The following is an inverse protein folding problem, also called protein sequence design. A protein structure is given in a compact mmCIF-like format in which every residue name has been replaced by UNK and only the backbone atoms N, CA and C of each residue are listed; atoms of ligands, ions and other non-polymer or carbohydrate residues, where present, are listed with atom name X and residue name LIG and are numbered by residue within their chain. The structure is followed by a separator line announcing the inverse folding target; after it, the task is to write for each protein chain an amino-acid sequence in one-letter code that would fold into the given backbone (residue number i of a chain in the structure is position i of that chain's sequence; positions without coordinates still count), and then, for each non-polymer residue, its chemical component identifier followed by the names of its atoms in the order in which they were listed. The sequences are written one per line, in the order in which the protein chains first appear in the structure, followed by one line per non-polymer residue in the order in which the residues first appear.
data_IF_891244996325
#
_entry.id   IF_891244996325
#
_cell.length_a   1.000
_cell.length_b   1.000
_cell.length_c   1.000
_cell.angle_alpha   90.00
_cell.angle_beta   90.00
_cell.angle_gamma   90.00
#
_symmetry.space_group_name_H-M   'P 1'
#
loop_
_entity.id
_entity.type
_entity.pdbx_description
1 polymer ?
#
# COMPACT_ATOMS: atom_id res chain seq x y z
N UNK A 1 -20.83 -1.15 -23.22
CA UNK A 1 -22.06 -0.59 -22.24
C UNK A 1 -20.91 -0.33 -21.37
N UNK A 2 -20.40 -1.43 -20.09
CA UNK A 2 -20.20 -1.48 -18.65
C UNK A 2 -18.39 -0.48 -19.14
N UNK A 3 -17.38 -1.31 -19.88
CA UNK A 3 -16.13 -0.56 -20.20
C UNK A 3 -16.52 0.98 -21.13
N UNK A 4 -17.15 1.50 -21.52
CA UNK A 4 -17.49 2.38 -22.26
C UNK A 4 -17.87 3.79 -20.99
N UNK A 5 -18.39 3.28 -19.94
CA UNK A 5 -18.99 4.31 -18.80
C UNK A 5 -18.48 4.00 -17.60
N UNK A 6 -16.92 3.59 -17.74
CA UNK A 6 -16.01 3.11 -16.32
C UNK A 6 -15.76 4.34 -15.93
N UNK A 7 -16.02 5.23 -16.19
CA UNK A 7 -15.63 6.77 -15.45
C UNK A 7 -17.10 7.50 -15.00
N UNK A 8 -18.18 6.60 -15.25
CA UNK A 8 -19.59 6.80 -15.18
C UNK A 8 -20.14 6.25 -13.99
N UNK A 9 -21.23 7.26 -13.22
CA UNK A 9 -21.89 6.40 -11.78
C UNK A 9 -22.58 5.44 -12.24
N UNK A 10 -22.94 4.38 -11.56
CA UNK A 10 -23.95 3.51 -11.29
C UNK A 10 -25.15 3.92 -11.80
N UNK A 11 -25.34 4.73 -11.59
CA UNK A 11 -27.00 5.97 -11.97
C UNK A 11 -26.78 6.15 -13.68
N UNK A 12 -25.98 6.56 -14.01
CA UNK A 12 -25.55 6.76 -15.41
C UNK A 12 -25.84 5.96 -16.16
N UNK A 13 -25.16 4.63 -15.75
CA UNK A 13 -25.14 2.83 -16.23
C UNK A 13 -26.80 2.49 -16.58
N UNK A 14 -27.17 2.57 -15.30
CA UNK A 14 -28.45 2.09 -15.23
C UNK A 14 -29.80 3.31 -16.10
N UNK A 15 -29.28 4.36 -16.36
CA UNK A 15 -30.46 5.13 -17.33
C UNK A 15 -29.85 5.13 -18.51
N UNK A 16 -28.44 4.90 -18.61
CA UNK A 16 -28.27 4.39 -20.17
C UNK A 16 -28.88 3.12 -20.56
N UNK A 17 -28.79 2.27 -19.47
CA UNK A 17 -29.28 0.92 -20.34
C UNK A 17 -31.24 0.93 -20.39
N UNK A 18 -31.73 2.17 -19.22
CA UNK A 18 -33.08 2.38 -19.93
C UNK A 18 -33.56 2.87 -21.26
N UNK A 19 -32.78 3.54 -21.48
CA UNK A 19 -32.43 4.07 -22.90
C UNK A 19 -32.36 3.83 -23.92
N UNK A 20 -31.23 2.28 -23.77
CA UNK A 20 -31.03 1.01 -24.82
C UNK A 20 -32.30 0.23 -25.07
N UNK A 21 -33.06 0.26 -24.18
CA UNK A 21 -34.43 -0.95 -23.79
C UNK A 21 -35.28 -0.37 -24.45
N UNK A 22 -35.64 1.04 -23.98
CA UNK A 22 -36.57 2.11 -24.75
C UNK A 22 -36.45 1.60 -26.31
N UNK A 23 -35.33 2.22 -26.99
CA UNK A 23 -34.66 2.16 -28.47
C UNK A 23 -34.85 0.85 -29.09
N UNK A 24 -34.48 -0.04 -28.17
CA UNK A 24 -34.44 -1.23 -28.60
C UNK A 24 -34.61 -2.17 -27.71
N UNK A 25 -35.85 -2.65 -28.21
CA UNK A 25 -36.79 -3.42 -27.28
C UNK A 25 -36.37 -4.87 -27.18
N UNK A 26 -35.71 -5.35 -28.04
CA UNK A 26 -34.92 -6.78 -28.06
C UNK A 26 -34.14 -7.13 -27.41
N UNK A 27 -33.02 -5.65 -27.01
CA UNK A 27 -31.69 -5.81 -26.37
C UNK A 27 -31.61 -5.99 -24.88
N UNK A 28 -31.06 -7.25 -24.64
CA UNK A 28 -30.98 -7.73 -23.31
C UNK A 28 -29.24 -7.20 -22.46
N UNK A 29 -29.58 -6.32 -22.40
CA UNK A 29 -28.48 -5.58 -21.51
C UNK A 29 -28.50 -6.10 -20.26
N UNK A 30 -27.32 -6.31 -19.69
CA UNK A 30 -27.57 -6.68 -18.28
C UNK A 30 -27.85 -5.61 -17.08
N UNK A 31 -27.97 -5.80 -16.01
CA UNK A 31 -28.07 -4.94 -14.75
C UNK A 31 -26.34 -4.60 -14.39
N UNK A 32 -26.34 -3.33 -13.78
CA UNK A 32 -25.06 -2.87 -13.24
C UNK A 32 -23.75 -4.18 -12.69
N UNK A 33 -25.00 -4.72 -11.80
CA UNK A 33 -24.65 -5.99 -10.80
C UNK A 33 -24.09 -7.13 -11.93
N UNK A 34 -25.31 -7.41 -12.80
CA UNK A 34 -24.63 -8.50 -13.51
C UNK A 34 -23.33 -8.01 -14.28
N UNK A 35 -23.12 -7.30 -14.93
CA UNK A 35 -22.18 -7.23 -15.66
C UNK A 35 -20.74 -6.58 -14.85
N UNK A 36 -20.93 -6.52 -13.65
CA UNK A 36 -19.88 -6.33 -12.94
C UNK A 36 -19.18 -7.80 -12.29
N UNK A 37 -20.28 -8.39 -12.18
CA UNK A 37 -19.84 -9.87 -11.89
C UNK A 37 -19.54 -10.76 -13.39
N UNK A 38 -20.23 -10.74 -14.46
CA UNK A 38 -19.76 -11.46 -15.55
C UNK A 38 -18.58 -10.74 -15.47
N UNK A 39 -17.83 -9.41 -15.62
CA UNK A 39 -16.46 -8.76 -15.67
C UNK A 39 -15.81 -9.49 -14.99
N UNK A 40 -15.83 -9.35 -13.59
CA UNK A 40 -15.22 -10.72 -12.71
C UNK A 40 -14.85 -12.14 -12.97
N UNK A 41 -15.31 -12.45 -13.64
CA UNK A 41 -15.69 -13.83 -13.71
C UNK A 41 -14.72 -14.16 -15.43
N UNK A 42 -14.72 -13.04 -15.80
CA UNK A 42 -14.19 -13.04 -17.25
C UNK A 42 -12.79 -12.85 -17.00
N UNK A 43 -12.49 -11.76 -15.87
CA UNK A 43 -10.93 -11.18 -15.41
C UNK A 43 -10.27 -12.17 -14.40
N UNK A 44 -11.03 -12.76 -13.88
CA UNK A 44 -10.90 -13.95 -12.45
C UNK A 44 -10.62 -13.15 -11.55
N UNK A 45 -10.93 -11.45 -11.75
CA UNK A 45 -10.45 -10.74 -10.35
C UNK A 45 -11.85 -10.53 -10.11
N UNK A 46 -11.75 -10.57 -8.63
CA UNK A 46 -12.76 -10.90 -7.46
C UNK A 46 -12.09 -10.07 -6.04
N UNK A 47 -13.06 -8.82 -5.73
CA UNK A 47 -12.49 -8.48 -4.61
C UNK A 47 -13.13 -9.79 -3.06
N UNK A 48 -12.48 -9.47 -2.42
CA UNK A 48 -12.45 -10.16 -1.12
C UNK A 48 -13.24 -9.00 -0.23
N UNK A 49 -14.60 -9.26 0.65
CA UNK A 49 -15.22 -8.89 1.30
C UNK A 49 -14.58 -9.35 2.64
N UNK A 50 -14.42 -8.29 3.69
CA UNK A 50 -14.13 -8.44 5.05
C UNK A 50 -14.71 -7.70 5.90
N UNK A 51 -15.29 -8.25 7.20
CA UNK A 51 -15.64 -7.40 7.84
C UNK A 51 -14.90 -6.02 8.66
N UNK A 52 -15.48 -4.93 9.09
CA UNK A 52 -14.64 -3.71 9.59
C UNK A 52 -15.65 -3.68 11.09
N UNK A 53 -15.03 -2.60 11.79
CA UNK A 53 -15.84 -2.48 12.55
C UNK A 53 -16.55 -0.79 12.16
N UNK A 54 -17.92 -0.81 12.36
CA UNK A 54 -18.21 0.47 12.00
C UNK A 54 -17.68 1.86 12.19
N UNK A 55 -16.74 2.14 13.45
CA UNK A 55 -16.13 3.22 13.10
C UNK A 55 -14.74 3.33 12.89
N UNK A 56 -14.45 2.15 11.73
CA UNK A 56 -13.35 1.97 10.93
C UNK A 56 -12.07 1.83 11.48
N UNK A 57 -12.47 1.57 13.10
CA UNK A 57 -10.99 1.00 14.37
C UNK A 57 -10.06 -0.23 13.80
N UNK A 58 -10.98 -1.47 13.40
CA UNK A 58 -10.42 -2.56 13.02
C UNK A 58 -10.71 -3.21 12.19
N UNK A 59 -10.11 -4.11 11.47
CA UNK A 59 -10.72 -5.53 10.55
C UNK A 59 -10.46 -6.71 11.65
N UNK A 60 -11.58 -7.25 11.40
CA UNK A 60 -12.26 -8.90 11.90
C UNK A 60 -11.22 -10.00 11.24
N UNK A 61 -10.04 -9.56 10.85
CA UNK A 61 -9.12 -11.15 10.21
C UNK A 61 -8.17 -11.21 11.01
N UNK A 62 -7.66 -12.16 10.64
CA UNK A 62 -6.14 -12.98 11.06
C UNK A 62 -6.40 -12.56 12.41
N UNK A 63 -5.95 -12.33 13.40
CA UNK A 63 -5.98 -12.91 14.84
C UNK A 63 -7.16 -11.97 15.41
N UNK A 64 -7.94 -11.01 14.97
CA UNK A 64 -9.71 -10.17 15.28
C UNK A 64 -10.77 -11.05 14.76
N UNK A 65 -10.41 -12.94 13.83
CA UNK A 65 -11.28 -13.18 13.27
C UNK A 65 -12.56 -13.51 14.21
N UNK A 66 -12.76 -13.60 15.28
CA UNK A 66 -13.61 -14.49 16.24
C UNK A 66 -14.32 -13.11 17.10
N UNK A 67 -13.89 -12.17 16.83
CA UNK A 67 -14.16 -11.14 18.19
C UNK A 67 -15.68 -10.58 17.02
N UNK A 68 -16.44 -9.99 18.43
CA UNK A 68 -18.22 -9.75 18.54
C UNK A 68 -18.11 -8.51 18.37
N UNK A 69 -17.11 -7.56 18.99
CA UNK A 69 -17.41 -6.40 19.68
C UNK A 69 -15.87 -6.26 19.13
N UNK A 70 -15.79 -4.42 19.11
CA UNK A 70 -14.01 -4.12 18.53
C UNK A 70 -14.02 -3.72 19.89
N UNK A 71 -12.41 -3.96 19.49
CA UNK A 71 -12.04 -3.53 20.67
C UNK A 71 -11.40 -2.39 21.57
N UNK A 72 -11.76 -1.56 20.20
CA UNK A 72 -11.13 0.19 20.84
C UNK A 72 -11.96 0.71 21.08
N UNK A 73 -13.56 0.41 20.21
CA UNK A 73 -14.51 1.36 20.27
C UNK A 73 -15.85 0.75 21.29
N UNK A 74 -16.08 -0.69 21.40
CA UNK A 74 -16.87 -1.43 21.79
C UNK A 74 -18.46 -1.87 21.03
N UNK A 75 -18.23 -1.46 19.97
CA UNK A 75 -19.49 -1.51 18.88
C UNK A 75 -19.14 -2.75 18.16
N UNK A 76 -20.63 -2.86 18.11
CA UNK A 76 -21.04 -4.63 17.57
C UNK A 76 -20.38 -5.15 16.16
N UNK A 77 -19.76 -6.13 15.75
CA UNK A 77 -19.28 -6.35 14.68
C UNK A 77 -20.78 -6.33 13.71
N UNK A 78 -21.69 -7.20 14.09
CA UNK A 78 -23.28 -7.77 13.76
C UNK A 78 -24.19 -6.59 13.87
N UNK A 79 -24.94 -6.57 13.29
CA UNK A 79 -26.35 -5.68 13.15
C UNK A 79 -26.82 -6.67 14.33
N UNK A 80 -27.41 -6.08 15.32
CA UNK A 80 -28.36 -6.79 16.94
C UNK A 80 -29.45 -6.83 16.40
N UNK A 81 -30.21 -5.94 15.45
CA UNK A 81 -31.85 -6.18 15.38
C UNK A 81 -31.86 -7.26 14.26
N UNK A 82 -31.28 -7.46 13.26
CA UNK A 82 -31.48 -8.89 12.23
C UNK A 82 -30.77 -10.24 12.92
N UNK A 83 -29.52 -9.57 13.86
CA UNK A 83 -29.31 -10.95 14.65
C UNK A 83 -30.49 -11.54 15.78
N UNK A 84 -30.97 -10.64 16.39
CA UNK A 84 -32.10 -11.14 17.24
C UNK A 84 -33.70 -11.27 16.11
N UNK A 85 -33.69 -11.02 15.38
CA UNK A 85 -34.86 -10.96 14.34
C UNK A 85 -34.69 -12.72 13.51
N UNK A 86 -33.39 -12.84 13.68
CA UNK A 86 -33.44 -14.21 12.72
C UNK A 86 -33.12 -15.34 13.96
N UNK A 87 -33.70 -15.42 15.51
CA UNK A 87 -32.67 -15.85 16.18
C UNK A 87 -31.38 -16.65 16.00
N UNK A 88 -30.38 -15.58 15.98
CA UNK A 88 -29.12 -15.42 15.82
C UNK A 88 -28.75 -16.48 14.85
N UNK A 89 -29.24 -16.78 13.79
CA UNK A 89 -28.94 -17.28 12.62
C UNK A 89 -28.46 -16.66 11.25
N UNK A 90 -29.01 -15.59 11.29
CA UNK A 90 -28.26 -14.68 10.02
C UNK A 90 -27.28 -13.22 11.17
N UNK A 91 -25.98 -13.57 10.24
CA UNK A 91 -25.21 -12.51 10.81
C UNK A 91 -25.02 -11.90 9.94
N UNK A 92 -25.33 -10.58 10.26
CA UNK A 92 -24.92 -9.19 9.17
C UNK A 92 -24.13 -8.37 9.32
N UNK A 93 -22.83 -8.30 9.12
CA UNK A 93 -21.69 -7.36 9.41
C UNK A 93 -22.35 -5.78 9.03
N UNK A 94 -22.41 -4.80 10.11
CA UNK A 94 -22.71 -3.37 10.01
C UNK A 94 -21.72 -2.40 9.06
N UNK A 95 -20.64 -3.05 8.76
CA UNK A 95 -19.61 -2.59 7.91
C UNK A 95 -18.45 -3.41 7.34
N UNK A 96 -18.15 -3.02 6.12
CA UNK A 96 -17.13 -4.21 5.30
C UNK A 96 -16.30 -3.35 4.64
N UNK A 97 -14.90 -3.63 4.37
CA UNK A 97 -14.11 -3.21 3.44
C UNK A 97 -13.87 -4.36 2.53
N UNK A 98 -13.11 -3.67 1.42
CA UNK A 98 -12.70 -4.91 0.27
C UNK A 98 -10.98 -4.73 -0.21
N UNK A 99 -10.61 -6.01 -0.09
CA UNK A 99 -9.18 -6.42 -0.55
C UNK A 99 -9.30 -7.23 -2.44
N UNK A 100 -8.49 -5.93 -3.22
CA UNK A 100 -8.18 -7.07 -4.11
C UNK A 100 -7.26 -7.65 -4.25
N UNK A 101 -6.89 -9.16 -4.58
CA UNK A 101 -6.16 -10.13 -4.60
C UNK A 101 -4.76 -9.86 -5.86
N UNK A 102 -3.93 -9.36 -5.45
CA UNK A 102 -2.82 -8.57 -6.24
C UNK A 102 -2.17 -10.29 -7.50
N UNK A 103 -1.99 -11.24 -7.31
CA UNK A 103 -1.32 -12.41 -7.88
C UNK A 103 -2.54 -12.35 -8.91
N UNK A 104 -3.74 -12.26 -9.41
CA UNK A 104 -4.08 -12.37 -9.94
C UNK A 104 -4.21 -10.89 -11.56
N UNK A 105 -4.19 -10.09 -10.43
CA UNK A 105 -3.72 -8.72 -11.21
C UNK A 105 -2.09 -8.56 -12.14
N UNK A 106 -1.43 -9.27 -11.58
CA UNK A 106 -0.18 -9.57 -12.15
C UNK A 106 0.15 -10.25 -13.15
N UNK A 107 -0.91 -11.70 -12.96
CA UNK A 107 -0.68 -12.12 -14.10
C UNK A 107 -1.64 -11.95 -15.57
N UNK A 108 -2.59 -10.46 -15.12
CA UNK A 108 -3.69 -10.10 -16.06
C UNK A 108 -2.86 -9.10 -16.88
N UNK A 109 -1.64 -8.52 -15.91
CA UNK A 109 -0.44 -8.21 -16.77
C UNK A 109 0.60 -8.65 -18.31
N UNK A 110 0.37 -9.95 -18.17
CA UNK A 110 1.27 -10.88 -19.51
C UNK A 110 0.33 -11.29 -20.39
N UNK A 111 -1.11 -11.21 -19.61
CA UNK A 111 -2.55 -12.02 -21.05
C UNK A 111 -2.70 -11.02 -22.35
N UNK A 112 -2.09 -10.30 -22.96
CA UNK A 112 -2.08 -9.69 -23.90
C UNK A 112 -0.29 -9.34 -24.53
N UNK A 113 -0.21 -9.51 -25.81
CA UNK A 113 1.22 -9.26 -26.57
C UNK A 113 1.45 -7.96 -26.22
N UNK A 114 0.96 -6.54 -25.95
CA UNK A 114 1.04 -5.38 -25.65
C UNK A 114 1.46 -5.32 -24.39
N UNK A 115 0.01 -5.41 -23.72
CA UNK A 115 0.97 -5.28 -21.90
C UNK A 115 2.13 -6.38 -21.73
N UNK A 116 2.21 -7.34 -21.63
CA UNK A 116 3.29 -8.56 -21.86
C UNK A 116 4.83 -7.77 -22.02
N UNK A 117 4.86 -7.27 -23.33
CA UNK A 117 6.14 -6.27 -23.69
C UNK A 117 6.46 -5.12 -23.05
N UNK A 118 5.29 -4.41 -22.32
CA UNK A 118 5.47 -3.14 -21.40
C UNK A 118 6.39 -3.47 -20.26
N UNK A 119 6.25 -4.69 -19.79
CA UNK A 119 6.79 -5.57 -18.53
C UNK A 119 8.49 -5.46 -18.65
N UNK A 120 9.00 -5.71 -19.74
CA UNK A 120 10.22 -5.43 -20.09
C UNK A 120 11.06 -4.42 -19.67
N UNK A 121 10.52 -3.46 -19.57
CA UNK A 121 11.26 -2.49 -18.95
C UNK A 121 12.47 -2.21 -17.96
N UNK A 122 12.38 -3.55 -16.47
CA UNK A 122 13.04 -3.22 -15.91
C UNK A 122 14.20 -4.33 -15.80
N UNK A 123 14.11 -5.48 -17.07
CA UNK A 123 14.69 -6.09 -17.41
C UNK A 123 16.00 -5.19 -18.55
N UNK A 124 15.68 -4.30 -19.43
CA UNK A 124 15.95 -3.82 -20.34
C UNK A 124 16.62 -2.72 -19.25
N UNK A 125 16.37 -1.77 -18.57
CA UNK A 125 16.86 -0.46 -17.63
C UNK A 125 18.25 -1.24 -16.76
N UNK A 126 18.24 -2.32 -16.46
CA UNK A 126 19.28 -2.85 -15.40
C UNK A 126 20.26 -3.22 -16.99
N UNK A 127 20.03 -3.75 -17.84
CA UNK A 127 21.10 -4.14 -18.57
C UNK A 127 21.95 -2.79 -19.23
N UNK A 128 21.01 -1.34 -19.58
CA UNK A 128 21.54 -0.27 -19.52
C UNK A 128 22.50 0.34 -18.57
N UNK A 129 21.68 -0.01 -17.07
CA UNK A 129 22.27 0.66 -16.34
C UNK A 129 23.83 -0.28 -15.92
N UNK A 130 23.79 -1.10 -16.58
CA UNK A 130 25.32 -2.42 -15.78
C UNK A 130 26.56 -1.70 -16.98
N UNK A 131 25.82 -1.45 -18.49
CA UNK A 131 26.75 -1.01 -19.63
C UNK A 131 27.11 0.18 -19.12
N UNK A 132 26.24 1.50 -19.22
CA UNK A 132 26.61 2.77 -18.03
C UNK A 132 27.74 2.63 -16.83
N UNK A 133 27.51 1.24 -15.95
CA UNK A 133 28.63 1.63 -15.22
C UNK A 133 29.89 0.77 -15.60
N UNK A 134 29.70 0.12 -16.53
CA UNK A 134 31.43 -0.43 -17.57
C UNK A 134 31.85 0.95 -17.80
N UNK A 135 30.92 1.42 -18.33
CA UNK A 135 31.62 2.47 -19.44
C UNK A 135 31.99 3.60 -18.52
N UNK A 136 31.24 3.98 -17.72
CA UNK A 136 31.95 5.42 -16.76
C UNK A 136 32.35 4.86 -15.47
N UNK A 137 33.08 3.92 -15.11
CA UNK A 137 33.97 3.82 -14.29
C UNK A 137 33.02 3.05 -12.95
N UNK A 138 32.04 2.82 -13.09
CA UNK A 138 31.20 2.42 -11.64
C UNK A 138 30.41 3.81 -11.54
N UNK A 139 30.41 4.29 -12.38
CA UNK A 139 29.25 5.51 -11.93
C UNK A 139 28.24 5.61 -13.16
N UNK A 140 27.23 6.02 -12.18
CA UNK A 140 25.72 6.51 -13.04
C UNK A 140 25.38 8.05 -13.42
N UNK A 141 25.76 8.05 -14.72
CA UNK A 141 25.01 9.15 -15.18
C UNK A 141 24.13 10.20 -14.11
N UNK A 142 22.74 9.72 -14.06
CA UNK A 142 21.61 10.22 -13.22
C UNK A 142 21.31 9.17 -12.63
N UNK A 143 20.89 9.55 -11.27
CA UNK A 143 20.14 8.73 -10.38
C UNK A 143 18.56 9.26 -10.33
N UNK A 144 17.90 8.34 -11.82
CA UNK A 144 16.35 8.79 -11.85
C UNK A 144 15.58 7.42 -11.75
N UNK A 145 16.05 6.59 -11.03
CA UNK A 145 14.85 5.43 -10.72
C UNK A 145 15.31 4.78 -9.62
N UNK A 146 14.50 4.11 -9.01
CA UNK A 146 15.05 3.51 -8.05
C UNK A 146 15.55 2.23 -8.37
N UNK A 147 15.47 1.76 -9.99
CA UNK A 147 16.74 0.88 -10.30
C UNK A 147 18.19 1.24 -10.58
N UNK A 148 17.96 2.54 -10.47
CA UNK A 148 19.90 2.84 -10.15
C UNK A 148 20.53 2.61 -8.75
N UNK A 149 19.73 2.06 -7.69
CA UNK A 149 19.90 2.27 -6.34
C UNK A 149 21.12 1.40 -6.71
N UNK A 150 22.16 1.21 -5.57
CA UNK A 150 22.96 0.43 -5.00
C UNK A 150 22.78 -0.89 -4.59
N UNK A 151 21.63 -0.93 -3.71
CA UNK A 151 20.61 -1.94 -3.21
C UNK A 151 19.82 -3.41 -4.29
N UNK A 152 19.41 -2.69 -4.70
CA UNK A 152 18.82 -3.13 -5.64
C UNK A 152 19.94 -3.86 -6.84
N UNK A 153 20.90 -3.06 -7.45
CA UNK A 153 22.12 -3.52 -8.06
C UNK A 153 22.64 -4.70 -7.85
N UNK A 154 22.95 -4.35 -6.00
CA UNK A 154 23.85 -5.58 -5.49
C UNK A 154 22.89 -6.58 -5.60
N UNK A 155 21.20 -6.62 -5.09
CA UNK A 155 20.43 -7.83 -5.58
C UNK A 155 20.40 -8.51 -6.42
N UNK A 156 20.32 -7.63 -7.59
CA UNK A 156 20.40 -8.80 -9.17
C UNK A 156 22.09 -9.13 -8.91
N UNK A 157 23.02 -8.55 -8.68
CA UNK A 157 24.52 -8.94 -9.05
C UNK A 157 24.55 -10.09 -8.20
N UNK A 158 23.66 -10.07 -6.83
CA UNK A 158 24.29 -11.30 -6.04
C UNK A 158 23.08 -12.59 -6.53
N UNK A 159 22.51 -12.01 -7.28
CA UNK A 159 21.12 -13.32 -7.65
C UNK A 159 20.37 -13.17 -7.07
N UNK A 160 19.99 -12.23 -5.76
CA UNK A 160 18.87 -12.49 -5.16
C UNK A 160 17.18 -11.97 -5.60
N UNK A 161 17.46 -11.08 -7.14
CA UNK A 161 16.75 -10.89 -7.78
C UNK A 161 16.91 -11.43 -8.98
N UNK A 162 16.19 -12.12 -9.40
CA UNK A 162 16.32 -12.60 -10.95
C UNK A 162 15.85 -11.83 -12.04
N UNK A 163 15.91 -12.47 -13.03
CA UNK A 163 14.90 -11.90 -14.37
C UNK A 163 13.60 -11.40 -14.69
N UNK A 164 12.98 -13.02 -14.15
CA UNK A 164 11.52 -13.38 -14.26
C UNK A 164 10.80 -12.66 -12.58
N UNK A 165 11.59 -12.20 -11.78
CA UNK A 165 10.97 -11.73 -10.52
C UNK A 165 10.97 -10.49 -10.74
N UNK A 166 9.21 -10.26 -10.42
CA UNK A 166 8.56 -8.91 -10.20
C UNK A 166 8.78 -8.39 -8.55
N UNK A 167 8.88 -6.64 -9.22
CA UNK A 167 9.07 -5.43 -7.84
C UNK A 167 8.03 -5.00 -7.62
N UNK A 168 7.51 -4.54 -6.13
CA UNK A 168 6.70 -3.76 -5.93
C UNK A 168 6.53 -2.43 -4.82
N UNK A 169 5.62 -1.75 -5.29
CA UNK A 169 6.09 -0.61 -4.14
C UNK A 169 5.09 -0.39 -3.85
N UNK A 170 4.43 -0.80 -2.54
CA UNK A 170 3.51 -0.54 -2.22
C UNK A 170 3.00 1.07 -1.44
N UNK A 171 2.27 1.56 -1.94
CA UNK A 171 1.39 2.75 -1.38
C UNK A 171 0.16 2.59 -0.11
N UNK A 172 0.06 3.73 0.65
CA UNK A 172 -0.88 3.68 1.72
C UNK A 172 -1.08 5.29 1.73
N UNK A 173 -2.81 5.97 1.31
CA UNK A 173 -3.07 7.31 1.62
C UNK A 173 -4.54 7.00 2.13
N UNK A 174 -4.36 8.48 3.14
CA UNK A 174 -6.40 8.55 3.43
C UNK A 174 -6.77 9.63 1.76
N UNK A 175 -7.49 9.27 1.32
CA UNK A 175 -8.97 10.07 0.21
C UNK A 175 -9.87 10.63 1.00
N UNK A 176 -9.41 12.01 0.92
CA UNK A 176 -11.24 12.44 0.80
C UNK A 176 -11.69 12.90 -0.35
N UNK A 177 -12.61 12.18 -0.54
CA UNK A 177 -13.67 11.72 -1.56
C UNK A 177 -14.88 12.89 -2.09
N UNK A 178 -15.32 13.27 -0.46
CA UNK A 178 -16.26 14.50 -0.58
C UNK A 178 -15.78 15.69 0.68
N UNK A 179 -16.88 16.43 0.62
CA UNK A 179 -16.15 17.11 1.38
C UNK A 179 -16.81 17.34 3.03
N UNK A 180 -17.96 16.34 3.12
CA UNK A 180 -17.89 15.61 4.36
C UNK A 180 -17.02 14.44 4.86
N UNK A 181 -16.41 14.66 5.92
CA UNK A 181 -15.63 13.73 6.57
C UNK A 181 -16.10 12.23 6.75
N UNK A 182 -17.43 12.23 6.78
CA UNK A 182 -17.99 10.75 6.78
C UNK A 182 -17.85 9.71 5.27
N UNK A 183 -16.92 10.43 4.36
CA UNK A 183 -16.69 10.20 3.07
C UNK A 183 -15.32 10.11 3.02
N UNK A 184 -14.66 10.35 4.06
CA UNK A 184 -12.74 9.76 3.85
C UNK A 184 -12.72 7.95 3.48
N UNK A 185 -11.99 7.62 2.68
CA UNK A 185 -11.53 6.25 2.92
C UNK A 185 -9.98 6.59 2.85
N UNK A 186 -9.17 5.11 3.25
CA UNK A 186 -7.68 4.88 2.98
C UNK A 186 -7.99 3.76 1.68
N UNK A 187 -6.77 4.29 1.49
CA UNK A 187 -6.62 3.37 -0.33
C UNK A 187 -4.49 2.86 0.07
N UNK A 188 -4.91 1.58 -0.20
CA UNK A 188 -3.61 0.92 -0.47
C UNK A 188 -3.48 -0.12 -1.91
N UNK A 189 -2.35 0.63 -2.73
CA UNK A 189 -2.24 0.43 -3.72
C UNK A 189 -0.80 -0.16 -4.13
N UNK A 190 -0.79 -1.03 -5.12
CA UNK A 190 0.94 -1.76 -5.86
C UNK A 190 0.78 -0.74 -6.94
N UNK A 191 2.21 -0.48 -7.02
CA UNK A 191 3.12 -0.37 -8.21
C UNK A 191 4.54 -1.21 -8.64
N UNK A 192 4.39 -1.87 -9.98
CA UNK A 192 5.11 -2.73 -10.57
C UNK A 192 6.46 -1.81 -11.11
N UNK A 193 7.19 -2.36 -10.71
CA UNK A 193 8.81 -1.69 -11.51
C UNK A 193 8.86 -1.87 -12.89
N UNK A 194 8.51 -3.14 -13.09
CA UNK A 194 8.39 -3.60 -14.79
C UNK A 194 7.87 -2.61 -15.70
N UNK A 195 6.77 -1.39 -15.27
CA UNK A 195 6.67 -0.63 -16.14
C UNK A 195 7.58 0.57 -16.05
N UNK A 196 7.93 1.45 -17.35
CA UNK A 196 8.39 2.15 -17.20
C UNK A 196 8.41 3.45 -16.30
N UNK A 197 9.00 4.40 -15.79
CA UNK A 197 8.59 5.67 -15.03
C UNK A 197 7.47 6.31 -15.43
N UNK A 198 7.28 6.86 -16.25
CA UNK A 198 6.33 7.10 -17.20
C UNK A 198 4.61 6.44 -17.27
N UNK A 199 4.84 5.73 -17.10
CA UNK A 199 3.73 4.38 -17.41
C UNK A 199 3.00 4.11 -15.67
N UNK A 200 4.34 3.74 -15.33
CA UNK A 200 3.81 2.61 -13.97
C UNK A 200 3.23 3.37 -13.27
N UNK A 201 3.06 5.10 -13.03
CA UNK A 201 2.05 5.57 -12.14
C UNK A 201 0.45 6.06 -12.71
N UNK A 202 0.43 5.63 -13.92
CA UNK A 202 -0.63 5.73 -14.48
C UNK A 202 -2.11 5.40 -13.99
N UNK A 203 -3.39 5.44 -13.83
CA UNK A 203 -4.20 5.31 -12.99
C UNK A 203 -4.05 3.51 -13.83
N UNK A 204 -4.65 3.03 -15.46
CA UNK A 204 -4.18 2.28 -16.02
C UNK A 204 -3.52 0.88 -15.63
N UNK A 205 -1.92 1.13 -15.01
CA UNK A 205 -0.96 0.66 -14.55
C UNK A 205 -1.14 0.10 -12.97
N UNK A 206 -1.86 0.99 -11.78
CA UNK A 206 -2.06 1.19 -10.52
C UNK A 206 -2.43 -0.12 -10.21
N UNK A 207 -2.39 -1.01 -9.82
CA UNK A 207 -3.06 -1.88 -8.85
C UNK A 207 -3.27 -1.53 -7.76
N UNK A 208 -4.88 -1.73 -7.77
CA UNK A 208 -5.77 -1.50 -6.10
C UNK A 208 -5.65 -2.85 -5.37
N UNK A 209 -5.11 -2.41 -3.99
CA UNK A 209 -4.76 -3.51 -3.04
C UNK A 209 -6.00 -3.34 -2.29
N UNK A 210 -6.28 -2.25 -1.51
CA UNK A 210 -7.84 -2.24 -1.41
C UNK A 210 -8.40 -0.92 -0.75
N UNK A 211 -9.92 -1.02 -0.47
CA UNK A 211 -10.51 0.42 -0.37
C UNK A 211 -11.31 -0.06 0.99
N UNK A 212 -10.74 0.90 2.12
CA UNK A 212 -11.21 0.65 3.49
C UNK A 212 -11.53 2.50 3.51
N UNK A 213 -13.69 2.12 3.90
CA UNK A 213 -13.96 3.17 3.82
C UNK A 213 -14.45 3.71 5.19
N UNK A 214 -14.40 5.10 5.11
CA UNK A 214 -14.48 5.92 6.51
C UNK A 214 -15.55 5.19 7.34
N UNK A 215 -15.78 6.09 8.24
CA UNK A 215 -15.79 8.05 8.70
C UNK A 215 -14.10 8.32 9.29
N UNK A 216 -13.82 6.96 9.77
CA UNK A 216 -12.68 7.51 10.52
C UNK A 216 -11.42 6.61 9.93
N UNK A 217 -10.46 7.31 10.73
CA UNK A 217 -8.59 6.80 10.55
C UNK A 217 -8.66 5.74 11.37
N UNK A 218 -8.22 4.12 10.50
CA UNK A 218 -7.89 3.31 11.13
C UNK A 218 -6.64 3.58 12.57
N UNK A 219 -7.44 2.39 13.35
CA UNK A 219 -6.89 2.88 14.63
C UNK A 219 -5.65 1.48 14.44
N UNK A 220 -6.05 -0.08 14.10
CA UNK A 220 -5.07 -1.24 13.73
C UNK A 220 -5.21 -1.10 12.46
N UNK A 221 -4.14 -0.21 12.03
CA UNK A 221 -4.01 -0.37 10.63
C UNK A 221 -3.53 -1.59 9.71
N UNK A 222 -2.85 -2.25 10.68
CA UNK A 222 -2.06 -3.47 10.41
C UNK A 222 -3.28 -4.57 9.80
N UNK A 223 -4.20 -4.44 10.90
CA UNK A 223 -5.71 -5.59 10.60
C UNK A 223 -6.20 -5.38 8.98
N UNK A 224 -6.23 -4.00 8.68
CA UNK A 224 -6.35 -3.93 7.14
C UNK A 224 -5.69 -4.45 6.27
N UNK A 225 -4.16 -4.47 6.56
CA UNK A 225 -3.22 -4.87 5.67
C UNK A 225 -3.35 -6.37 5.46
N UNK A 226 -3.68 -6.71 7.34
CA UNK A 226 -3.43 -8.29 7.17
C UNK A 226 -3.82 -9.00 5.62
N UNK A 227 -4.85 -9.06 5.35
CA UNK A 227 -5.20 -9.98 4.23
C UNK A 227 -4.21 -9.67 2.60
N UNK A 228 -4.16 -8.71 2.50
CA UNK A 228 -3.23 -8.30 1.40
C UNK A 228 -2.10 -9.02 1.63
N UNK A 229 -1.29 -8.64 2.74
CA UNK A 229 0.45 -8.85 2.86
C UNK A 229 0.30 -10.47 2.90
N UNK A 230 -0.68 -10.78 4.09
CA UNK A 230 -0.57 -12.14 4.03
C UNK A 230 -0.38 -13.13 2.55
N UNK A 231 -1.37 -12.68 1.62
CA UNK A 231 -1.71 -12.91 0.12
C UNK A 231 0.29 -12.66 -0.15
N UNK A 232 0.66 -11.53 -0.29
CA UNK A 232 1.99 -11.51 -0.62
C UNK A 232 2.74 -12.30 -0.45
N UNK A 233 2.70 -12.61 0.88
CA UNK A 233 3.63 -13.30 1.51
C UNK A 233 3.32 -14.54 1.39
N UNK A 234 2.25 -15.17 0.98
CA UNK A 234 1.91 -16.31 0.17
C UNK A 234 2.80 -16.79 -1.05
N UNK A 235 2.09 -15.65 -2.14
CA UNK A 235 3.11 -16.08 -3.10
C UNK A 235 4.77 -15.73 -3.51
N UNK A 236 4.90 -15.16 -2.41
CA UNK A 236 6.83 -14.65 -2.06
C UNK A 236 7.24 -15.97 -1.80
N UNK A 237 6.15 -17.00 -1.13
CA UNK A 237 6.43 -18.57 -0.63
C UNK A 237 6.99 -19.33 -1.73
N UNK A 238 5.49 -19.18 -2.80
CA UNK A 238 4.98 -20.29 -3.11
C UNK A 238 5.49 -19.82 -4.78
N UNK A 239 5.78 -18.55 -5.00
CA UNK A 239 6.11 -17.83 -6.34
C UNK A 239 4.71 -17.97 -7.12
N UNK A 240 5.07 -16.99 -8.01
CA UNK A 240 3.87 -16.49 -8.53
C UNK A 240 3.56 -17.09 -10.06
N UNK A 241 3.24 -18.51 -10.99
CA UNK A 241 3.22 -18.79 -12.46
C UNK A 241 2.23 -17.75 -12.91
N UNK A 242 3.08 -17.30 -14.40
CA UNK A 242 2.58 -16.50 -15.04
C UNK A 242 2.92 -16.57 -16.43
N UNK A 243 1.84 -17.08 -17.59
CA UNK A 243 2.40 -16.94 -18.81
C UNK A 243 2.50 -15.40 -19.08
N UNK A 244 3.74 -15.83 -19.87
CA UNK A 244 3.86 -14.44 -21.01
C UNK A 244 3.39 -14.68 -22.39
N UNK A 245 2.51 -13.85 -22.62
CA UNK A 245 1.76 -13.46 -24.19
C UNK A 245 3.06 -13.14 -25.32
N UNK A 246 3.76 -12.40 -24.69
CA UNK A 246 4.08 -11.58 -26.16
C UNK A 246 5.75 -12.90 -26.79
N UNK A 247 6.16 -13.67 -25.72
CA UNK A 247 6.69 -15.31 -26.07
C UNK A 247 6.49 -16.39 -26.04
N UNK A 248 4.77 -16.34 -25.61
CA UNK A 248 4.41 -17.38 -25.38
C UNK A 248 5.14 -18.48 -24.23
N UNK A 249 5.61 -18.00 -23.32
CA UNK A 249 6.00 -18.75 -22.20
C UNK A 249 5.62 -18.98 -21.07
N UNK A 250 5.47 -19.72 -19.79
CA UNK A 250 5.39 -19.62 -18.61
C UNK A 250 6.35 -19.97 -17.75
N UNK A 251 6.12 -18.96 -17.12
CA UNK A 251 7.64 -18.87 -15.46
C UNK A 251 7.14 -18.99 -14.40
N UNK A 252 7.98 -18.85 -13.10
CA UNK A 252 7.46 -18.66 -12.05
C UNK A 252 8.61 -17.30 -11.67
N UNK A 253 7.67 -16.45 -10.86
CA UNK A 253 8.03 -15.28 -10.34
C UNK A 253 8.30 -14.96 -9.22
N UNK A 254 9.10 -14.77 -8.42
CA UNK A 254 9.03 -14.45 -7.00
C UNK A 254 8.76 -12.76 -6.72
N UNK A 255 8.05 -12.39 -5.71
CA UNK A 255 7.45 -10.90 -5.71
C UNK A 255 8.47 -10.28 -4.68
N UNK A 256 9.15 -9.26 -5.04
CA UNK A 256 9.93 -8.22 -4.04
C UNK A 256 8.98 -7.00 -3.58
N UNK A 257 8.91 -6.48 -1.87
CA UNK A 257 8.25 -5.26 -2.05
C UNK A 257 9.60 -5.04 -1.53
N UNK A 258 10.05 -3.73 -2.86
CA UNK A 258 11.32 -3.11 -2.27
C UNK A 258 11.23 -1.90 -1.74
N UNK A 259 10.49 -0.73 -1.70
CA UNK A 259 9.94 0.08 -1.40
C UNK A 259 8.43 0.46 -0.49
N UNK A 260 8.08 1.04 0.60
CA UNK A 260 6.96 1.51 1.46
C UNK A 260 6.88 2.72 1.50
N UNK A 261 5.79 3.26 0.72
CA UNK A 261 5.41 4.70 0.66
C UNK A 261 4.41 5.48 1.22
N UNK A 262 4.39 6.07 2.14
CA UNK A 262 2.99 7.30 2.48
C UNK A 262 3.70 8.32 2.72
N UNK A 263 2.54 9.29 3.15
CA UNK A 263 2.87 10.54 3.41
C UNK A 263 3.27 10.59 5.29
N UNK A 264 3.37 11.60 5.26
CA UNK A 264 4.32 11.65 6.78
C UNK A 264 2.88 10.94 7.74
N UNK A 265 2.22 11.52 7.66
CA UNK A 265 1.10 10.77 8.71
C UNK A 265 0.69 9.30 8.18
N UNK A 266 0.62 8.85 7.43
CA UNK A 266 0.92 7.75 6.68
C UNK A 266 1.67 6.89 7.07
N UNK A 267 3.10 7.24 6.78
CA UNK A 267 4.14 6.75 7.54
C UNK A 267 4.21 6.10 9.00
N UNK A 268 3.48 7.07 10.15
CA UNK A 268 3.56 6.68 10.79
C UNK A 268 2.65 5.60 11.51
N UNK A 269 1.51 5.32 10.74
CA UNK A 269 0.39 4.62 10.64
C UNK A 269 1.13 2.80 10.88
N UNK A 270 2.24 3.16 9.36
CA UNK A 270 2.86 1.76 9.03
C UNK A 270 3.44 1.51 10.05
N UNK A 271 4.80 2.55 10.36
CA UNK A 271 5.63 2.01 11.09
C UNK A 271 5.74 1.84 12.38
N UNK A 272 4.56 2.67 13.11
CA UNK A 272 4.12 2.59 14.35
C UNK A 272 5.11 3.63 15.61
N UNK A 273 6.48 4.19 14.38
CA UNK A 273 6.87 5.10 15.44
C UNK A 273 6.42 6.34 15.34
N UNK A 274 7.58 6.88 16.32
CA UNK A 274 6.99 8.61 16.91
C UNK A 274 7.30 9.35 15.74
N UNK A 275 5.85 10.34 16.05
CA UNK A 275 5.06 11.18 15.06
C UNK A 275 6.29 12.13 14.36
N UNK A 276 6.68 13.14 13.20
CA UNK A 276 7.57 14.18 12.89
C UNK A 276 8.26 15.36 13.80
N UNK A 277 6.69 15.56 14.83
CA UNK A 277 7.13 16.41 15.60
C UNK A 277 7.69 15.23 17.19
N UNK A 278 8.18 14.43 17.02
CA UNK A 278 8.55 13.48 18.20
C UNK A 278 10.08 13.81 17.97
N UNK A 279 10.39 13.78 19.94
CA UNK A 279 12.45 13.78 19.88
C UNK A 279 13.34 12.86 18.38
N UNK A 280 12.30 11.93 18.30
CA UNK A 280 13.38 10.70 17.19
C UNK A 280 12.01 10.58 16.24
N UNK A 281 11.95 12.06 15.30
CA UNK A 281 11.11 12.00 14.38
C UNK A 281 11.74 11.46 13.07
N UNK A 282 12.92 11.71 12.90
CA UNK A 282 13.58 11.11 12.06
C UNK A 282 13.02 10.40 11.03
N UNK A 283 13.17 9.99 9.61
CA UNK A 283 11.83 8.83 8.52
C UNK A 283 13.20 8.01 8.10
N UNK A 284 14.08 8.56 7.52
CA UNK A 284 15.49 8.03 7.42
C UNK A 284 16.39 7.32 8.34
N UNK A 285 15.26 6.83 9.69
CA UNK A 285 15.90 6.32 11.00
C UNK A 285 17.39 6.32 11.39
N UNK A 286 17.45 7.88 10.96
CA UNK A 286 18.93 8.02 11.52
C UNK A 286 19.10 8.29 13.38
N UNK A 287 19.87 8.47 13.73
CA UNK A 287 20.39 8.27 15.66
C UNK A 287 19.82 10.25 15.72
N UNK A 288 19.83 10.89 14.90
CA UNK A 288 19.40 12.84 15.09
C UNK A 288 18.45 12.62 16.28
N UNK A 289 18.71 13.35 16.77
CA UNK A 289 17.56 13.62 17.67
C UNK A 289 17.30 15.13 17.25
N UNK A 290 15.83 15.22 17.18
CA UNK A 290 15.13 16.35 17.10
C UNK A 290 15.14 17.44 18.03
N UNK A 291 15.76 18.72 17.68
CA UNK A 291 15.62 19.87 18.50
C UNK A 291 14.56 20.64 18.74
N UNK A 292 14.17 20.54 20.47
CA UNK A 292 13.10 21.25 21.48
C UNK A 292 12.86 22.46 20.51
N UNK A 293 11.47 23.24 20.33
CA UNK A 293 11.07 24.11 20.36
C UNK A 293 11.14 24.95 21.90
N UNK A 294 11.38 26.13 22.06
CA UNK A 294 11.63 26.65 23.26
C UNK A 294 9.76 26.92 23.60
N UNK A 295 9.67 26.17 24.63
CA UNK A 295 8.41 26.40 25.39
C UNK A 295 6.85 25.87 24.59
N UNK A 296 7.27 24.24 23.97
CA UNK A 296 6.48 23.64 23.28
C UNK A 296 7.28 22.25 23.19
N UNK A 297 6.15 20.90 22.88
CA UNK A 297 6.85 19.49 23.12
C UNK A 297 6.90 18.83 22.11
N UNK A 298 7.25 19.59 20.99
CA UNK A 298 6.82 19.90 19.72
C UNK A 298 8.77 19.76 19.46
N UNK A 299 9.05 18.41 18.46
CA UNK A 299 10.47 19.02 18.55
C UNK A 299 10.60 18.32 16.35
N UNK A 300 11.95 19.32 16.34
CA UNK A 300 12.12 19.11 15.06
C UNK A 300 13.70 18.52 14.12
N UNK A 301 13.66 18.26 13.74
CA UNK A 301 14.80 17.53 13.06
C UNK A 301 15.34 18.64 11.67
N UNK A 302 16.32 19.14 12.05
CA UNK A 302 17.06 19.47 11.35
C UNK A 302 18.46 19.63 12.00
N UNK A 303 19.51 19.57 10.81
CA UNK A 303 20.91 19.14 11.19
C UNK A 303 21.55 20.82 11.16
N UNK A 304 21.62 21.85 10.73
CA UNK A 304 21.92 23.18 10.88
C UNK A 304 21.35 24.05 11.64
N UNK A 305 21.72 24.75 12.34
CA UNK A 305 20.55 25.85 13.08
C UNK A 305 20.63 26.99 11.86
N UNK A 306 19.17 27.72 11.76
CA UNK A 306 19.23 28.52 10.69
C UNK A 306 20.08 29.98 11.17
N UNK A 307 20.67 30.50 9.74
CA UNK A 307 21.15 31.99 10.55
C UNK A 307 20.51 32.74 11.19
N UNK A 308 20.88 33.37 11.86
CA UNK A 308 19.99 34.54 13.37
C UNK A 308 19.36 33.90 13.93
N UNK A 309 19.43 32.38 14.13
CA UNK A 309 18.41 31.52 15.41
C UNK A 309 18.63 31.64 16.56
N UNK A 310 18.76 32.97 17.68
CA UNK A 310 19.15 32.71 18.89
C UNK A 310 17.62 32.85 19.85
N UNK A 311 17.26 31.76 20.39
CA UNK A 311 16.19 31.46 20.91
C UNK A 311 16.31 30.89 22.57
N UNK A 312 16.56 31.83 23.45
CA UNK A 312 16.67 31.36 25.10
C UNK A 312 16.28 29.58 25.19
N UNK A 313 17.00 28.84 26.07
CA UNK A 313 16.95 27.38 25.98
C UNK A 313 17.10 26.61 24.96
N UNK A 314 16.96 26.84 23.77
CA UNK A 314 17.12 26.11 22.50
C UNK A 314 18.27 25.83 22.10
N UNK A 315 19.35 24.59 22.41
CA UNK A 315 20.66 24.17 22.18
C UNK A 315 20.52 23.44 20.83
N UNK A 316 20.97 23.86 19.88
CA UNK A 316 20.85 23.58 18.39
C UNK A 316 22.15 23.42 17.73
N UNK A 317 23.35 22.37 18.06
CA UNK A 317 24.65 22.35 17.33
C UNK A 317 24.18 21.84 16.03
N UNK A 318 25.44 22.28 15.56
CA UNK A 318 25.39 21.60 13.68
C UNK A 318 25.32 20.61 13.76
N UNK A 319 25.05 19.31 13.20
CA UNK A 319 25.39 18.14 12.47
C UNK A 319 25.89 17.85 11.07
N UNK A 320 26.84 17.72 11.39
CA UNK A 320 27.44 17.12 9.75
C UNK A 320 26.55 16.47 9.03
N UNK A 321 25.95 16.04 7.90
CA UNK A 321 25.43 15.08 6.72
C UNK A 321 26.00 13.79 6.97
N UNK A 322 27.77 13.73 7.10
CA UNK A 322 28.45 12.70 7.04
C UNK A 322 28.49 12.57 8.23
N UNK A 323 28.45 12.87 9.28
CA UNK A 323 28.60 12.45 10.80
C UNK A 323 27.29 10.99 10.94
N UNK A 324 26.62 11.66 10.24
CA UNK A 324 24.89 10.62 10.43
C UNK A 324 25.49 8.96 10.19
N UNK A 325 25.84 8.18 10.95
CA UNK A 325 25.54 6.41 10.75
C UNK A 325 24.43 6.28 10.28
N UNK A 326 23.41 5.71 9.14
CA UNK A 326 22.42 5.08 9.70
C UNK A 326 22.11 4.08 10.05
N UNK A 327 20.75 3.79 10.95
CA UNK A 327 20.41 2.32 12.21
C UNK A 327 20.61 1.48 10.78
N UNK A 328 20.89 -0.02 11.67
CA UNK A 328 21.06 -0.95 10.45
C UNK A 328 19.34 -1.45 11.27
N UNK A 329 19.50 -2.61 10.52
CA UNK A 329 18.44 -3.45 10.79
C UNK A 329 18.48 -4.25 12.24
N UNK A 330 19.70 -4.58 12.10
CA UNK A 330 20.12 -5.12 13.98
C UNK A 330 20.14 -3.87 14.88
N UNK A 331 20.14 -2.86 15.31
CA UNK A 331 19.76 -1.65 15.59
C UNK A 331 18.63 -1.13 15.82
N UNK A 332 17.39 -1.58 14.51
CA UNK A 332 15.92 -1.35 14.44
C UNK A 332 15.42 -2.81 15.60
N UNK A 333 16.12 -4.52 15.52
CA UNK A 333 15.41 -5.17 16.11
C UNK A 333 15.76 -5.22 17.32
N UNK A 334 16.92 -4.96 18.00
CA UNK A 334 16.96 -4.62 19.13
C UNK A 334 16.57 -3.66 19.80
N UNK A 335 16.17 -2.11 19.44
CA UNK A 335 15.48 -1.33 19.82
C UNK A 335 14.19 -2.28 19.67
N UNK A 336 13.37 -2.69 18.53
CA UNK A 336 11.80 -3.14 18.89
C UNK A 336 12.10 -4.57 19.96
N UNK A 337 13.08 -5.33 20.47
CA UNK A 337 12.90 -5.96 21.62
C UNK A 337 13.01 -5.05 22.71
N UNK A 338 13.76 -4.24 22.69
CA UNK A 338 13.51 -3.75 24.15
C UNK A 338 12.74 -2.78 24.61
N UNK A 339 11.63 -2.69 23.58
CA UNK A 339 10.10 -2.01 23.63
C UNK A 339 9.90 -3.02 23.97
N UNK A 340 9.29 -4.23 23.33
CA UNK A 340 8.60 -5.46 23.56
C UNK A 340 9.10 -5.79 24.90
N UNK A 341 9.82 -5.89 25.68
CA UNK A 341 10.45 -6.02 26.63
C UNK A 341 10.09 -4.86 28.06
N UNK A 342 9.20 -3.94 27.47
CA UNK A 342 8.93 -2.87 28.74
C UNK A 342 7.85 -3.96 29.50
N UNK A 343 8.08 -3.47 30.82
CA UNK A 343 7.24 -4.26 31.88
C UNK A 343 6.16 -3.29 32.27
N UNK A 344 5.87 -2.26 31.91
CA UNK A 344 5.62 -1.07 32.09
C UNK A 344 4.75 -0.25 30.86
N UNK A 345 3.82 1.03 30.83
CA UNK A 345 3.21 2.26 30.23
C UNK A 345 4.53 3.15 30.34
N UNK A 346 4.84 3.00 31.08
CA UNK A 346 5.93 4.74 31.97
C UNK A 346 7.48 4.44 31.16
N UNK A 347 7.97 2.82 30.87
CA UNK A 347 9.16 2.48 30.51
C UNK A 347 9.17 2.43 28.87
N UNK A 348 7.62 2.36 28.68
CA UNK A 348 7.41 1.93 27.18
C UNK A 348 7.28 2.97 26.23
N UNK A 349 7.19 4.11 27.36
CA UNK A 349 7.04 5.75 26.80
C UNK A 349 8.39 6.37 26.60
N UNK A 350 9.28 5.93 27.67
CA UNK A 350 10.66 6.36 27.75
C UNK A 350 11.04 6.06 26.31
#
# INVERSE_FOLDING_TARGET
MLLTLEHSSQETYEKTQLVIQKCHPGSKVPSFYHAKTALADITGIKAMIHHMCLNSCLAYVGPYTDYKTCLNCGEFRFDQIKLRQSHRRVKVPRAVFNTIPLALQLQALFRTLTTAQKMKYREQRTQEIYEELLRNQGLVDAYDDVLTGSAYLDAVRNGKIGLDDMLLIFLIDGAQLYESKLSDCWIYIWIVLEHSPDERYKKKHVLPGAIIPGPNKPKYIESFLYPGFHHVSAVQHEGLTIWDASIDRTFTSNLFLILTCADGPGLLCLSNLVGHSGKQGCRMFCPVKGHCKPNSSQYYPVLLQPDNYQVNGCLHPDISPYDITPSTLSDYMKKLKILMAAPNQAQYEK
#
